data_IF_244460001657
#
_entry.id   IF_244460001657
#
_cell.length_a   1.000
_cell.length_b   1.000
_cell.length_c   1.000
_cell.angle_alpha   90.00
_cell.angle_beta   90.00
_cell.angle_gamma   90.00
#
_symmetry.space_group_name_H-M   'P 1'
#
loop_
_entity.id
_entity.type
_entity.pdbx_description
1 polymer ?
#
# COMPACT_ATOMS: atom_id res chain seq x y z
N UNK A 1 16.95 -18.91 -12.79
CA UNK A 1 16.53 -17.57 -13.29
C UNK A 1 17.91 -17.39 -14.40
N UNK A 2 17.59 -16.30 -15.41
CA UNK A 2 18.96 -15.83 -15.91
C UNK A 2 19.36 -14.45 -15.73
N UNK A 3 20.37 -14.25 -15.26
CA UNK A 3 21.27 -12.92 -15.00
C UNK A 3 21.46 -12.51 -16.06
N UNK A 4 21.54 -11.04 -16.25
CA UNK A 4 21.99 -10.12 -17.44
C UNK A 4 23.67 -9.55 -16.76
N UNK A 5 24.52 -9.79 -17.40
CA UNK A 5 25.62 -9.39 -17.05
C UNK A 5 26.13 -8.47 -17.88
N UNK A 6 26.77 -7.13 -17.08
CA UNK A 6 26.99 -6.24 -17.43
C UNK A 6 28.37 -5.74 -17.19
N UNK A 7 29.39 -5.51 -17.91
CA UNK A 7 30.79 -5.61 -17.56
C UNK A 7 30.94 -3.50 -17.58
N UNK A 8 31.85 -3.38 -17.04
CA UNK A 8 32.02 -2.28 -16.94
C UNK A 8 33.00 -1.48 -17.77
N UNK A 9 33.76 -2.67 -18.27
CA UNK A 9 34.70 -2.10 -19.47
C UNK A 9 34.93 -3.74 -20.61
N UNK A 10 34.04 -2.95 -21.86
CA UNK A 10 33.80 -3.92 -23.54
C UNK A 10 35.16 -3.16 -24.26
N UNK A 11 35.88 -3.73 -24.27
CA UNK A 11 37.20 -3.91 -25.43
C UNK A 11 37.05 -5.14 -26.22
N UNK A 12 36.05 -5.95 -26.77
CA UNK A 12 36.67 -6.98 -27.64
C UNK A 12 37.87 -7.02 -28.37
N UNK A 13 37.97 -5.92 -29.01
CA UNK A 13 39.20 -5.28 -29.83
C UNK A 13 40.47 -5.74 -29.22
N UNK A 14 40.51 -5.32 -27.58
CA UNK A 14 41.81 -5.58 -27.09
C UNK A 14 41.64 -7.29 -27.18
N UNK A 15 40.92 -7.53 -26.80
CA UNK A 15 40.96 -9.44 -26.51
C UNK A 15 41.38 -10.11 -27.99
N UNK A 16 40.72 -9.84 -29.11
CA UNK A 16 41.21 -10.14 -30.74
C UNK A 16 42.35 -10.01 -30.62
N UNK A 17 42.97 -8.79 -30.68
CA UNK A 17 44.33 -8.03 -30.55
C UNK A 17 45.55 -9.01 -29.80
N UNK A 18 45.42 -9.56 -28.92
CA UNK A 18 46.09 -9.98 -27.39
C UNK A 18 46.23 -11.79 -27.97
N UNK A 19 45.00 -11.89 -28.42
CA UNK A 19 44.75 -13.60 -28.96
C UNK A 19 46.01 -13.95 -30.21
N UNK A 20 45.80 -12.96 -31.34
CA UNK A 20 46.49 -12.76 -32.61
C UNK A 20 48.18 -12.77 -32.02
N UNK A 21 48.50 -11.61 -31.61
CA UNK A 21 49.98 -11.47 -30.53
C UNK A 21 50.18 -12.84 -29.73
N UNK A 22 48.90 -13.72 -29.56
CA UNK A 22 50.10 -15.17 -28.47
C UNK A 22 50.41 -15.82 -29.58
N UNK A 23 49.29 -15.90 -30.51
CA UNK A 23 49.72 -17.01 -31.70
C UNK A 23 50.70 -16.28 -31.92
N UNK A 24 51.00 -15.30 -32.73
CA UNK A 24 52.47 -14.88 -33.53
C UNK A 24 53.58 -15.45 -32.60
N UNK A 25 53.49 -15.20 -31.26
CA UNK A 25 54.46 -15.32 -30.46
C UNK A 25 54.71 -16.62 -30.47
N UNK A 26 53.53 -17.66 -30.42
CA UNK A 26 53.47 -18.92 -29.71
C UNK A 26 54.89 -19.57 -31.31
N UNK A 27 54.34 -19.17 -32.88
CA UNK A 27 54.71 -19.39 -33.92
C UNK A 27 56.43 -19.00 -33.75
N UNK A 28 56.51 -17.78 -33.36
CA UNK A 28 58.00 -17.34 -33.17
C UNK A 28 58.86 -17.72 -32.54
N UNK A 29 58.07 -18.74 -30.76
CA UNK A 29 59.00 -19.53 -29.99
C UNK A 29 59.68 -20.42 -30.41
N UNK A 30 58.21 -21.42 -31.40
CA UNK A 30 58.66 -22.33 -31.94
C UNK A 30 59.92 -22.22 -32.83
N UNK A 31 60.17 -21.41 -33.85
CA UNK A 31 60.75 -21.22 -34.63
C UNK A 31 62.20 -20.72 -34.27
N UNK A 32 62.17 -20.38 -33.32
CA UNK A 32 63.61 -19.52 -32.54
C UNK A 32 64.01 -20.89 -31.40
N UNK A 33 63.71 -21.97 -31.44
CA UNK A 33 63.58 -22.97 -30.27
C UNK A 33 64.25 -22.78 -28.88
N UNK A 34 63.76 -21.23 -28.46
CA UNK A 34 63.78 -21.17 -27.02
C UNK A 34 62.65 -21.33 -26.22
N UNK A 35 62.78 -22.25 -25.13
CA UNK A 35 61.91 -22.58 -24.73
C UNK A 35 61.44 -21.83 -23.43
N UNK A 36 62.12 -20.97 -22.95
CA UNK A 36 61.61 -19.97 -22.15
C UNK A 36 60.47 -19.09 -22.22
N UNK A 37 60.90 -18.74 -23.55
CA UNK A 37 59.48 -17.89 -24.41
C UNK A 37 58.12 -18.98 -24.57
N UNK A 38 58.68 -19.70 -24.69
CA UNK A 38 57.01 -20.71 -24.84
C UNK A 38 56.63 -21.27 -24.07
N UNK A 39 57.62 -21.41 -22.42
CA UNK A 39 56.69 -21.56 -21.15
C UNK A 39 55.75 -20.60 -20.95
N UNK A 40 56.76 -18.91 -21.25
CA UNK A 40 56.01 -18.04 -20.46
C UNK A 40 54.64 -17.67 -21.72
N UNK A 41 54.44 -17.85 -22.93
CA UNK A 41 53.79 -17.12 -23.94
C UNK A 41 52.47 -18.61 -23.51
N UNK A 42 52.74 -20.27 -22.97
CA UNK A 42 51.82 -21.20 -22.36
C UNK A 42 51.06 -20.24 -21.12
N UNK A 43 51.85 -19.99 -19.95
CA UNK A 43 51.57 -19.76 -19.25
C UNK A 43 50.29 -18.26 -19.03
N UNK A 44 50.46 -17.10 -20.41
CA UNK A 44 49.64 -16.33 -20.80
C UNK A 44 48.18 -17.23 -21.28
N UNK A 45 48.91 -18.07 -22.43
CA UNK A 45 47.27 -19.11 -22.58
C UNK A 45 46.44 -19.64 -21.63
N UNK A 46 46.95 -20.09 -20.69
CA UNK A 46 46.49 -20.64 -19.48
C UNK A 46 45.51 -19.33 -18.72
N UNK A 47 46.51 -18.47 -18.18
CA UNK A 47 45.54 -17.53 -18.01
C UNK A 47 44.27 -17.10 -18.70
N UNK A 48 44.43 -16.73 -20.14
CA UNK A 48 43.52 -16.40 -21.02
C UNK A 48 41.98 -17.53 -20.88
N UNK A 49 42.34 -18.89 -21.37
CA UNK A 49 41.77 -19.87 -20.95
C UNK A 49 41.24 -20.15 -19.71
N UNK A 50 41.46 -19.71 -18.65
CA UNK A 50 40.78 -19.67 -17.26
C UNK A 50 39.61 -18.50 -16.92
N UNK A 51 40.07 -16.95 -17.43
CA UNK A 51 39.71 -16.04 -18.08
C UNK A 51 38.23 -16.42 -18.65
N UNK A 52 38.28 -17.28 -19.93
CA UNK A 52 37.44 -17.85 -20.82
C UNK A 52 36.31 -18.52 -20.13
N UNK A 53 36.80 -19.48 -19.45
CA UNK A 53 36.28 -20.50 -19.10
C UNK A 53 35.48 -19.90 -17.46
N UNK A 54 36.07 -18.89 -17.00
CA UNK A 54 35.26 -17.97 -16.03
C UNK A 54 34.19 -17.31 -16.35
N UNK A 55 34.35 -16.94 -17.19
CA UNK A 55 33.27 -15.48 -17.97
C UNK A 55 31.67 -16.26 -18.81
N UNK A 56 32.24 -17.32 -19.02
CA UNK A 56 31.08 -18.47 -19.19
C UNK A 56 30.88 -18.84 -17.95
N UNK A 57 30.60 -19.07 -17.30
CA UNK A 57 30.08 -19.99 -16.36
C UNK A 57 29.35 -18.68 -15.40
N UNK A 58 29.86 -17.40 -15.24
CA UNK A 58 29.43 -16.09 -14.60
C UNK A 58 27.74 -16.58 -14.89
N UNK A 59 26.83 -16.21 -13.73
CA UNK A 59 25.17 -15.68 -13.73
C UNK A 59 24.25 -16.99 -13.89
N UNK A 60 25.07 -18.09 -14.87
CA UNK A 60 24.41 -19.56 -15.25
C UNK A 60 23.41 -20.20 -14.03
N UNK A 61 23.99 -19.83 -12.95
CA UNK A 61 23.87 -20.90 -11.93
C UNK A 61 23.65 -20.31 -10.54
N UNK A 62 23.80 -18.96 -10.80
CA UNK A 62 22.63 -18.19 -9.43
C UNK A 62 21.44 -18.04 -9.79
N UNK A 63 21.46 -18.75 -8.41
CA UNK A 63 19.70 -18.72 -8.29
C UNK A 63 19.29 -17.38 -7.05
N UNK A 64 18.45 -16.12 -7.32
CA UNK A 64 17.83 -15.46 -6.73
C UNK A 64 16.67 -15.32 -5.88
N UNK A 65 16.29 -16.12 -4.80
CA UNK A 65 15.09 -16.44 -4.41
C UNK A 65 14.95 -15.10 -3.00
N UNK A 66 13.91 -14.02 -2.89
CA UNK A 66 13.36 -13.48 -2.09
C UNK A 66 12.06 -14.27 -1.42
N UNK A 67 11.70 -15.08 -0.57
CA UNK A 67 10.50 -15.48 -0.06
C UNK A 67 10.02 -14.84 0.30
N UNK A 68 8.68 -14.83 -0.87
CA UNK A 68 7.04 -14.31 -0.18
C UNK A 68 6.90 -13.99 1.05
N UNK A 69 7.60 -12.97 1.60
CA UNK A 69 7.37 -12.51 3.09
C UNK A 69 7.65 -10.83 2.88
N UNK A 70 6.68 -10.13 2.32
CA UNK A 70 6.79 -8.98 2.48
C UNK A 70 5.64 -8.57 3.07
N UNK A 71 6.23 -7.99 4.91
CA UNK A 71 5.62 -8.14 5.87
C UNK A 71 4.68 -6.60 5.43
N UNK A 72 3.49 -6.15 6.01
CA UNK A 72 2.56 -5.23 6.67
C UNK A 72 3.48 -4.58 7.69
N UNK A 73 3.45 -3.11 7.76
CA UNK A 73 4.42 -2.82 9.09
C UNK A 73 3.47 -1.04 9.40
N UNK A 74 3.09 -0.64 10.64
CA UNK A 74 2.37 0.46 11.32
C UNK A 74 4.28 1.00 11.06
N UNK A 75 3.88 2.91 10.89
CA UNK A 75 5.45 3.59 11.40
C UNK A 75 6.28 3.03 12.57
N UNK A 76 7.42 3.31 12.77
CA UNK A 76 8.20 3.41 13.94
C UNK A 76 8.51 1.50 14.05
N UNK A 77 7.34 0.54 13.23
CA UNK A 77 7.99 -0.90 13.01
C UNK A 77 9.16 -1.56 12.32
N UNK A 78 9.86 -2.67 12.73
CA UNK A 78 10.94 -3.34 12.24
C UNK A 78 10.39 -4.09 11.04
N UNK A 79 10.99 -4.57 9.88
CA UNK A 79 10.66 -5.65 8.80
C UNK A 79 12.00 -5.83 8.53
N UNK A 80 12.06 -7.13 8.31
CA UNK A 80 12.97 -7.86 7.82
C UNK A 80 12.67 -8.51 6.32
N UNK A 81 14.00 -7.85 5.84
CA UNK A 81 13.78 -8.08 4.66
C UNK A 81 14.84 -9.15 4.64
N UNK A 82 14.32 -10.58 3.90
CA UNK A 82 15.22 -11.27 3.90
C UNK A 82 15.61 -12.13 2.25
N UNK A 83 16.71 -12.06 2.07
CA UNK A 83 16.80 -12.38 0.46
C UNK A 83 17.92 -13.53 0.56
N UNK A 84 17.67 -14.29 -0.30
CA UNK A 84 18.57 -15.42 -0.36
C UNK A 84 18.96 -15.61 -2.01
N UNK A 85 20.55 -16.15 -1.83
CA UNK A 85 21.12 -15.92 -2.76
C UNK A 85 21.60 -17.28 -2.63
N UNK A 86 21.98 -18.46 -4.17
CA UNK A 86 22.01 -19.54 -3.87
C UNK A 86 23.14 -19.98 -5.11
N UNK A 87 24.41 -20.42 -4.83
CA UNK A 87 25.20 -20.45 -5.58
C UNK A 87 25.87 -22.26 -6.06
N UNK A 88 25.13 -22.56 -7.39
CA UNK A 88 25.13 -23.32 -7.63
C UNK A 88 26.43 -23.77 -8.76
N UNK A 89 27.11 -22.95 -8.43
CA UNK A 89 28.58 -22.96 -9.52
C UNK A 89 29.91 -23.07 -8.48
N UNK A 90 30.80 -24.05 -9.32
CA UNK A 90 31.76 -24.16 -8.48
C UNK A 90 32.86 -23.02 -8.00
N UNK A 91 32.75 -22.04 -8.95
CA UNK A 91 33.16 -20.81 -8.65
C UNK A 91 32.77 -19.95 -7.29
N UNK A 92 33.40 -19.21 -7.04
CA UNK A 92 33.29 -18.31 -5.69
C UNK A 92 32.91 -16.74 -6.02
N UNK A 93 32.31 -16.25 -5.45
CA UNK A 93 31.86 -14.82 -5.78
C UNK A 93 32.25 -14.07 -4.66
N UNK A 94 33.30 -13.93 -4.25
CA UNK A 94 34.04 -12.57 -3.49
C UNK A 94 34.18 -11.64 -3.63
N UNK A 95 33.84 -10.43 -2.37
CA UNK A 95 33.74 -9.26 -2.39
C UNK A 95 32.70 -8.82 -3.40
N UNK A 96 31.53 -9.13 -3.42
CA UNK A 96 30.56 -8.45 -3.58
C UNK A 96 29.89 -7.67 -2.47
N UNK A 97 29.03 -7.22 -3.46
CA UNK A 97 28.14 -6.27 -2.70
C UNK A 97 26.46 -6.74 -3.33
N UNK A 98 25.21 -6.72 -2.65
CA UNK A 98 23.99 -6.12 -3.06
C UNK A 98 23.54 -4.80 -3.06
N UNK A 99 23.15 -4.38 -4.49
CA UNK A 99 22.99 -3.14 -4.32
C UNK A 99 21.31 -2.96 -4.76
N UNK A 100 20.74 -2.12 -4.44
CA UNK A 100 19.24 -1.85 -4.62
C UNK A 100 18.82 0.07 -4.33
N UNK A 101 17.83 0.18 -5.19
CA UNK A 101 17.07 1.85 -4.55
C UNK A 101 15.59 1.58 -4.02
N UNK A 102 15.39 1.96 -3.03
CA UNK A 102 13.96 2.11 -2.15
C UNK A 102 13.85 3.17 -2.08
N UNK A 103 12.37 3.77 -1.43
CA UNK A 103 11.65 5.09 -1.53
C UNK A 103 12.35 5.35 -0.08
N UNK A 104 11.70 6.80 0.49
CA UNK A 104 12.27 6.87 1.93
C UNK A 104 11.51 6.37 2.79
N UNK A 105 10.19 5.71 2.61
CA UNK A 105 9.45 4.84 3.75
C UNK A 105 9.72 4.06 4.88
N UNK A 106 10.89 3.69 4.47
CA UNK A 106 11.76 2.45 5.04
C UNK A 106 13.52 3.40 4.82
N UNK A 107 13.71 2.64 6.36
CA UNK A 107 15.49 3.21 6.55
C UNK A 107 15.50 2.21 6.90
N UNK A 108 17.24 1.82 6.46
CA UNK A 108 18.24 0.66 7.71
C UNK A 108 20.06 1.90 7.39
N UNK A 109 20.23 2.37 8.56
CA UNK A 109 21.15 3.12 8.55
C UNK A 109 22.32 2.50 8.36
N UNK A 110 22.63 1.01 8.57
CA UNK A 110 23.83 0.32 8.40
C UNK A 110 24.22 -0.24 6.55
N UNK A 111 23.41 -0.28 6.10
CA UNK A 111 23.48 -0.17 4.53
C UNK A 111 23.54 0.85 3.79
N UNK A 112 22.93 2.19 4.51
CA UNK A 112 22.60 3.27 3.65
C UNK A 112 23.96 3.45 2.84
N UNK A 113 23.86 4.32 2.05
CA UNK A 113 25.46 4.87 1.46
C UNK A 113 25.10 6.38 0.36
N UNK A 114 23.80 6.35 0.17
CA UNK A 114 23.30 7.85 -0.51
C UNK A 114 22.17 8.03 -0.26
N UNK A 115 21.25 9.06 0.12
CA UNK A 115 19.76 9.39 -0.63
C UNK A 115 19.65 10.43 -1.45
N UNK A 116 18.80 10.51 -2.80
CA UNK A 116 18.85 11.32 -3.54
C UNK A 116 17.09 11.20 -3.74
N UNK A 117 16.75 12.28 -4.16
CA UNK A 117 15.22 12.94 -4.04
C UNK A 117 14.50 11.66 -3.62
N UNK A 118 14.31 11.60 -2.71
CA UNK A 118 13.71 10.56 -1.66
C UNK A 118 13.94 9.17 -1.69
N UNK A 119 14.74 8.76 -2.76
CA UNK A 119 15.36 7.18 -3.29
C UNK A 119 16.82 7.03 -1.62
N UNK A 120 16.47 6.09 -1.44
CA UNK A 120 17.69 5.54 -0.83
C UNK A 120 18.45 4.51 -1.28
N UNK A 121 19.56 4.49 -1.65
CA UNK A 121 20.59 3.59 -2.34
C UNK A 121 21.31 2.85 -1.07
N UNK A 122 21.18 1.50 -1.22
CA UNK A 122 21.71 0.90 -0.17
C UNK A 122 22.82 -0.24 -0.94
N UNK A 123 23.97 -0.55 -0.09
CA UNK A 123 24.52 -1.31 -0.55
C UNK A 123 25.24 -2.47 0.97
N UNK A 124 24.63 -3.83 0.55
CA UNK A 124 25.21 -4.75 1.62
C UNK A 124 26.20 -5.63 0.96
N UNK A 125 27.18 -5.84 1.83
CA UNK A 125 28.30 -6.78 1.29
C UNK A 125 28.05 -7.86 1.54
N UNK A 126 28.14 -8.74 0.13
CA UNK A 126 27.99 -10.46 0.42
C UNK A 126 29.09 -11.23 -0.49
N UNK A 127 29.76 -12.02 0.37
CA UNK A 127 30.20 -13.37 -0.45
C UNK A 127 29.59 -14.55 -0.69
N UNK A 128 29.72 -15.28 -1.50
CA UNK A 128 28.86 -16.24 -2.13
C UNK A 128 30.00 -17.18 -2.31
N UNK A 129 30.44 -18.16 -1.66
CA UNK A 129 31.08 -19.39 -1.94
C UNK A 129 30.79 -20.62 -3.18
N UNK A 130 31.46 -21.54 -3.88
CA UNK A 130 30.91 -22.15 -4.35
C UNK A 130 30.07 -23.40 -4.35
N UNK A 131 29.04 -23.42 -4.69
CA UNK A 131 28.24 -24.61 -4.11
C UNK A 131 27.66 -24.10 -3.12
N UNK A 132 27.01 -23.18 -2.69
CA UNK A 132 26.87 -22.59 -1.00
C UNK A 132 25.54 -21.83 -1.24
N UNK A 133 24.88 -21.63 -0.35
CA UNK A 133 23.58 -21.07 -0.38
C UNK A 133 23.70 -20.04 1.31
N UNK A 134 23.72 -18.50 0.45
CA UNK A 134 23.64 -17.62 1.77
C UNK A 134 22.41 -16.95 1.59
N UNK A 135 21.67 -16.85 2.86
CA UNK A 135 20.96 -16.14 3.26
C UNK A 135 20.98 -14.95 4.25
N UNK A 136 20.68 -13.83 3.69
CA UNK A 136 21.06 -12.24 4.41
C UNK A 136 19.14 -12.04 5.24
N UNK A 137 19.35 -11.29 6.17
CA UNK A 137 18.17 -10.96 6.70
C UNK A 137 18.47 -9.23 7.60
N UNK A 138 17.99 -8.29 6.27
CA UNK A 138 18.06 -7.21 6.78
C UNK A 138 17.29 -6.08 7.21
N UNK A 139 17.09 -5.83 8.34
CA UNK A 139 16.31 -4.94 9.26
C UNK A 139 16.14 -3.55 8.77
N UNK A 140 14.97 -3.38 8.03
CA UNK A 140 14.14 -1.81 7.82
C UNK A 140 13.23 -1.82 9.23
N UNK A 141 13.74 -0.42 9.90
CA UNK A 141 13.14 0.82 10.30
C UNK A 141 11.79 1.62 9.57
N UNK A 142 10.59 1.17 9.83
CA UNK A 142 9.82 2.30 8.73
C UNK A 142 9.59 3.28 9.39
N UNK A 143 8.93 4.61 8.66
CA UNK A 143 9.94 5.83 8.97
C UNK A 143 8.43 6.98 8.62
N UNK A 144 7.93 6.38 7.37
CA UNK A 144 6.53 6.98 6.59
C UNK A 144 5.88 6.25 6.01
N UNK A 145 4.28 6.53 5.84
CA UNK A 145 3.47 5.39 5.27
C UNK A 145 4.06 5.52 4.06
N UNK A 146 3.90 4.72 3.21
CA UNK A 146 3.91 4.24 1.58
C UNK A 146 4.38 3.17 1.46
N UNK A 147 4.49 3.10 0.01
CA UNK A 147 5.12 1.25 -0.64
C UNK A 147 6.46 1.63 -0.69
N UNK A 148 6.97 1.09 -0.38
CA UNK A 148 8.74 0.46 -0.51
C UNK A 148 9.01 -0.30 -1.69
N UNK A 149 9.51 0.12 -3.39
CA UNK A 149 9.68 -1.21 -3.92
C UNK A 149 11.25 -1.53 -3.90
N UNK A 150 11.76 -2.58 -4.24
CA UNK A 150 12.81 -3.00 -4.64
C UNK A 150 13.53 -2.29 -6.53
N UNK A 151 14.13 -1.17 -5.99
CA UNK A 151 14.31 -1.23 -7.87
C UNK A 151 15.67 -1.04 -7.98
N UNK A 152 16.12 -1.11 -9.33
CA UNK A 152 17.77 -1.38 -9.81
C UNK A 152 18.61 -2.49 -8.73
N UNK A 153 18.02 -3.71 -8.58
CA UNK A 153 18.62 -4.64 -7.68
C UNK A 153 19.51 -4.99 -8.42
N UNK A 154 20.98 -5.01 -8.08
CA UNK A 154 21.81 -5.99 -8.78
C UNK A 154 22.73 -6.30 -7.70
N UNK A 155 23.71 -7.40 -8.35
CA UNK A 155 24.95 -8.33 -7.70
C UNK A 155 26.15 -7.73 -8.21
N UNK A 156 27.09 -7.10 -7.27
CA UNK A 156 28.22 -6.03 -8.12
C UNK A 156 29.11 -7.04 -7.08
N UNK A 157 30.41 -7.61 -8.19
CA UNK A 157 31.40 -8.34 -7.48
C UNK A 157 33.12 -8.25 -8.63
N UNK A 158 34.11 -8.36 -7.57
CA UNK A 158 34.72 -8.46 -8.56
C UNK A 158 35.30 -9.77 -9.31
N UNK A 159 35.98 -9.77 -10.35
CA UNK A 159 36.34 -10.71 -11.49
C UNK A 159 37.52 -11.36 -10.67
N UNK A 160 37.96 -12.59 -10.38
CA UNK A 160 38.75 -13.67 -9.91
C UNK A 160 40.07 -12.99 -10.42
N UNK A 161 40.37 -13.19 -11.72
CA UNK A 161 41.39 -12.92 -12.76
C UNK A 161 41.62 -11.61 -12.84
N UNK A 162 40.37 -11.22 -13.47
CA UNK A 162 40.63 -9.63 -14.06
C UNK A 162 40.50 -8.67 -13.15
N UNK A 163 40.04 -8.83 -12.15
CA UNK A 163 39.61 -7.79 -11.08
C UNK A 163 38.89 -6.74 -11.36
N UNK A 164 38.50 -6.73 -12.68
CA UNK A 164 36.87 -5.76 -12.92
C UNK A 164 36.15 -6.32 -12.15
N UNK A 165 35.12 -4.76 -12.39
CA UNK A 165 33.91 -5.27 -11.11
C UNK A 165 32.70 -5.32 -12.32
N UNK A 166 32.32 -6.67 -11.99
CA UNK A 166 31.11 -7.18 -12.90
C UNK A 166 29.04 -6.99 -11.93
N UNK A 167 28.65 -6.57 -12.99
CA UNK A 167 27.07 -6.27 -12.17
C UNK A 167 26.16 -7.18 -13.14
N UNK A 168 25.65 -7.90 -11.78
CA UNK A 168 24.53 -8.91 -12.46
C UNK A 168 23.06 -8.34 -12.18
N UNK A 169 22.35 -8.20 -13.02
CA UNK A 169 21.17 -8.05 -13.07
C UNK A 169 20.02 -9.11 -12.84
N UNK A 170 18.90 -9.70 -11.76
CA UNK A 170 17.87 -10.50 -12.24
C UNK A 170 16.88 -9.97 -13.46
N UNK A 171 16.79 -11.44 -14.35
CA UNK A 171 15.71 -10.95 -15.09
C UNK A 171 14.37 -11.60 -14.99
N UNK A 172 13.10 -10.36 -15.23
CA UNK A 172 12.02 -11.37 -14.93
C UNK A 172 11.22 -11.51 -13.60
N UNK A 173 12.37 -10.84 -12.77
CA UNK A 173 11.10 -10.68 -11.42
C UNK A 173 10.82 -9.43 -10.76
N UNK A 174 9.67 -9.18 -10.69
CA UNK A 174 8.89 -8.68 -9.95
C UNK A 174 9.18 -8.36 -8.27
N UNK A 175 10.02 -7.81 -7.64
CA UNK A 175 10.10 -7.53 -6.48
C UNK A 175 9.02 -7.31 -5.46
N UNK A 176 8.59 -7.74 -4.92
CA UNK A 176 6.95 -8.00 -4.13
C UNK A 176 7.48 -6.08 -3.31
N UNK A 177 5.98 -6.06 -2.71
CA UNK A 177 6.03 -4.88 -2.32
C UNK A 177 6.10 -4.60 -0.90
N UNK A 178 6.90 -3.81 0.06
CA UNK A 178 7.06 -3.59 1.29
C UNK A 178 5.70 -2.29 1.28
N UNK A 179 5.19 -2.42 2.44
CA UNK A 179 4.01 -1.82 2.13
C UNK A 179 3.83 -1.25 4.02
N UNK A 180 3.61 0.05 4.19
CA UNK A 180 3.91 0.77 5.57
C UNK A 180 2.80 1.47 5.91
N UNK A 181 1.95 1.19 6.36
CA UNK A 181 0.63 2.05 6.78
C UNK A 181 0.49 3.25 7.66
N UNK A 182 -0.69 3.80 7.09
CA UNK A 182 -1.18 5.15 7.80
C UNK A 182 -0.68 4.95 8.96
N UNK A 183 -0.25 6.41 9.83
CA UNK A 183 -0.01 6.29 11.43
C UNK A 183 -1.62 5.93 11.81
N UNK A 184 -1.51 5.74 12.72
CA UNK A 184 -3.11 5.49 13.56
C UNK A 184 -3.08 6.66 14.20
N UNK A 185 -3.86 8.19 13.48
CA UNK A 185 -4.08 9.61 14.80
C UNK A 185 -5.40 9.60 15.13
N UNK A 186 -5.02 9.52 16.59
CA UNK A 186 -6.16 9.76 17.22
C UNK A 186 -7.40 10.69 17.06
N UNK A 187 -8.69 10.28 17.17
CA UNK A 187 -9.68 11.31 16.91
C UNK A 187 -10.61 11.37 17.98
N UNK A 188 -10.53 12.85 18.67
CA UNK A 188 -11.70 12.96 19.81
C UNK A 188 -12.71 12.58 18.94
N UNK A 189 -14.04 12.30 20.77
CA UNK A 189 -15.45 12.06 20.07
C UNK A 189 -16.02 10.96 19.20
N UNK A 190 -15.56 10.22 18.46
CA UNK A 190 -15.67 9.16 18.13
C UNK A 190 -16.68 8.13 19.15
N UNK A 191 -16.11 7.95 20.05
CA UNK A 191 -16.95 7.12 20.91
C UNK A 191 -18.25 7.89 21.59
N UNK A 192 -18.40 9.08 21.39
CA UNK A 192 -19.57 9.87 21.83
C UNK A 192 -20.43 9.46 20.44
N UNK A 193 -20.30 9.38 19.35
CA UNK A 193 -21.27 9.30 18.31
C UNK A 193 -21.56 8.26 18.23
N UNK A 194 -20.57 7.25 18.60
CA UNK A 194 -21.06 5.79 18.39
C UNK A 194 -22.40 5.63 19.34
N UNK A 195 -21.88 6.18 21.32
CA UNK A 195 -22.85 5.77 21.96
C UNK A 195 -23.95 6.60 21.61
N UNK A 196 -24.08 7.52 21.10
CA UNK A 196 -25.81 8.45 20.74
C UNK A 196 -26.46 7.52 19.60
N UNK A 197 -25.65 6.56 18.87
CA UNK A 197 -26.11 5.88 17.87
C UNK A 197 -26.07 3.88 17.62
N UNK A 198 -26.22 3.70 19.00
CA UNK A 198 -26.40 2.35 18.97
C UNK A 198 -27.31 1.54 18.00
N UNK A 199 -26.37 0.48 16.84
CA UNK A 199 -26.94 -0.36 16.62
C UNK A 199 -28.28 -0.52 16.75
N UNK A 200 -29.66 -0.30 15.80
CA UNK A 200 -30.71 -0.53 15.52
C UNK A 200 -30.70 0.77 16.23
N UNK A 201 -30.80 2.51 15.92
CA UNK A 201 -31.64 3.40 16.89
C UNK A 201 -33.09 3.44 16.24
N UNK A 202 -34.35 3.79 17.11
CA UNK A 202 -35.48 3.53 16.77
C UNK A 202 -35.43 4.68 16.14
N UNK A 203 -35.86 5.30 15.23
CA UNK A 203 -37.14 6.22 14.08
C UNK A 203 -38.15 5.75 13.85
N UNK A 204 -38.48 7.45 14.25
CA UNK A 204 -40.43 7.45 13.88
C UNK A 204 -40.63 6.98 11.96
N UNK A 205 -39.16 7.58 11.49
CA UNK A 205 -39.61 7.54 10.04
C UNK A 205 -38.66 6.35 9.16
N UNK A 206 -38.61 4.74 9.63
CA UNK A 206 -38.50 3.73 8.44
C UNK A 206 -39.01 2.96 7.73
N UNK A 207 -39.34 2.33 6.75
CA UNK A 207 -40.17 1.63 6.01
C UNK A 207 -39.68 -0.47 6.50
N UNK A 208 -38.88 0.07 7.27
CA UNK A 208 -38.39 -1.51 8.40
C UNK A 208 -39.14 -1.54 9.51
N UNK A 209 -39.32 -2.65 9.97
CA UNK A 209 -40.14 -2.16 11.15
C UNK A 209 -39.88 -4.14 11.53
N UNK A 210 -39.70 -3.96 12.95
CA UNK A 210 -39.10 -5.71 13.61
C UNK A 210 -41.23 -5.93 14.07
N UNK A 211 -41.26 -6.87 13.59
CA UNK A 211 -42.23 -7.44 13.73
C UNK A 211 -42.45 -8.33 14.70
N UNK A 212 -41.15 -8.51 15.39
CA UNK A 212 -41.15 -9.54 16.57
C UNK A 212 -41.30 -8.73 17.58
N UNK A 213 -40.99 -7.44 17.71
CA UNK A 213 -41.06 -6.70 19.31
C UNK A 213 -42.11 -5.83 19.23
N UNK A 214 -43.44 -6.02 19.10
CA UNK A 214 -44.26 -4.95 19.14
C UNK A 214 -43.97 -4.12 20.83
N UNK A 215 -44.01 -2.75 20.04
CA UNK A 215 -43.69 -2.09 21.43
C UNK A 215 -45.16 -1.51 22.08
N UNK A 216 -46.30 -1.74 21.51
CA UNK A 216 -47.60 -1.43 21.70
C UNK A 216 -48.86 -1.11 20.67
N UNK A 217 -49.59 -0.68 21.09
CA UNK A 217 -51.15 -0.76 20.24
C UNK A 217 -51.86 1.01 20.21
N UNK A 218 -52.26 1.41 18.90
CA UNK A 218 -53.03 2.53 18.68
C UNK A 218 -54.79 2.11 18.22
N UNK A 219 -55.38 2.93 18.21
CA UNK A 219 -56.27 2.90 17.25
C UNK A 219 -56.27 2.58 15.99
N UNK A 220 -57.19 1.75 15.68
CA UNK A 220 -57.13 1.46 13.93
C UNK A 220 -57.43 2.40 13.14
N UNK A 221 -57.06 2.64 12.28
CA UNK A 221 -57.61 3.20 11.13
C UNK A 221 -57.50 2.78 9.94
N UNK A 222 -58.53 3.02 8.69
CA UNK A 222 -58.69 2.28 7.79
C UNK A 222 -57.58 1.83 6.57
N UNK A 223 -56.71 2.96 6.85
CA UNK A 223 -55.19 2.61 6.33
C UNK A 223 -54.07 1.82 6.55
N UNK A 224 -54.64 0.94 8.01
CA UNK A 224 -53.37 0.32 8.62
C UNK A 224 -54.12 -0.86 7.83
N UNK A 225 -53.31 -2.00 7.74
CA UNK A 225 -53.05 -3.68 7.37
C UNK A 225 -53.86 -4.17 8.16
N UNK A 226 -55.15 -4.92 8.05
CA UNK A 226 -56.07 -5.78 8.96
C UNK A 226 -54.51 -6.61 9.42
N UNK A 227 -53.64 -7.28 9.19
CA UNK A 227 -52.36 -8.66 9.88
C UNK A 227 -52.23 -7.81 10.72
N UNK A 228 -52.38 -6.26 11.26
CA UNK A 228 -51.62 -5.69 12.30
C UNK A 228 -52.53 -5.69 13.53
N UNK A 229 -53.88 -6.18 13.10
CA UNK A 229 -54.76 -6.26 14.03
C UNK A 229 -54.46 -7.24 15.40
N UNK A 230 -54.39 -6.05 16.53
CA UNK A 230 -54.21 -6.76 17.55
C UNK A 230 -55.25 -7.25 18.69
N UNK A 231 -55.58 -8.47 18.36
CA UNK A 231 -57.14 -9.12 18.92
C UNK A 231 -57.28 -9.23 20.09
N UNK A 232 -56.62 -9.52 20.82
CA UNK A 232 -56.59 -9.34 22.50
C UNK A 232 -56.55 -8.24 22.66
N UNK A 233 -56.09 -6.92 22.53
CA UNK A 233 -56.28 -5.52 22.93
C UNK A 233 -57.10 -5.29 22.33
N UNK A 234 -57.74 -5.89 21.34
CA UNK A 234 -58.71 -5.22 20.56
C UNK A 234 -60.41 -5.32 21.74
N UNK A 235 -60.37 -7.01 21.95
CA UNK A 235 -61.32 -7.81 22.84
C UNK A 235 -61.33 -7.04 23.83
N UNK A 236 -59.95 -6.24 24.76
CA UNK A 236 -60.47 -5.59 26.16
C UNK A 236 -60.95 -4.21 25.92
N UNK A 237 -60.58 -3.69 24.90
CA UNK A 237 -60.92 -2.02 24.59
C UNK A 237 -62.11 -2.13 23.88
N UNK A 238 -63.14 -2.77 23.49
CA UNK A 238 -63.80 -3.18 22.63
C UNK A 238 -63.85 -2.23 21.33
N UNK A 239 -62.81 -1.99 20.93
CA UNK A 239 -62.42 -1.14 19.63
C UNK A 239 -60.92 -1.47 19.51
N UNK A 240 -61.04 -1.90 17.81
CA UNK A 240 -60.03 -2.46 17.08
C UNK A 240 -58.54 -1.29 17.20
N UNK A 241 -57.31 -2.22 17.67
CA UNK A 241 -56.36 -2.11 17.94
C UNK A 241 -55.16 -2.19 16.77
N UNK A 242 -54.51 -1.75 16.43
CA UNK A 242 -53.58 -2.19 15.74
C UNK A 242 -51.93 -2.23 16.70
N UNK A 243 -51.21 -2.94 16.17
CA UNK A 243 -50.13 -3.53 16.15
C UNK A 243 -48.55 -2.45 16.31
N UNK A 244 -48.25 -1.47 16.92
CA UNK A 244 -47.28 -0.84 16.76
C UNK A 244 -45.68 -1.72 16.97
N UNK A 245 -45.29 -1.48 16.06
CA UNK A 245 -43.53 -2.34 15.95
C UNK A 245 -42.71 -1.42 16.23
N UNK A 246 -41.66 -2.05 16.44
CA UNK A 246 -40.09 -0.81 16.69
C UNK A 246 -39.63 -0.72 15.15
N UNK A 247 -39.04 0.07 15.05
CA UNK A 247 -38.69 0.64 13.67
C UNK A 247 -36.92 0.56 13.62
N UNK A 248 -36.32 -0.34 13.35
CA UNK A 248 -35.33 -0.54 13.49
C UNK A 248 -34.68 -0.48 12.04
N UNK A 249 -33.55 1.03 12.08
CA UNK A 249 -33.04 1.03 10.91
C UNK A 249 -31.32 0.96 10.70
N UNK A 250 -31.32 0.33 10.02
CA UNK A 250 -29.86 -0.15 9.90
C UNK A 250 -28.66 0.50 9.42
N UNK A 251 -28.03 1.19 10.03
CA UNK A 251 -27.10 2.82 10.34
C UNK A 251 -25.44 1.72 9.44
N UNK A 252 -25.69 2.37 8.38
CA UNK A 252 -24.05 1.89 7.57
C UNK A 252 -23.04 3.14 8.06
N UNK A 253 -22.25 2.90 8.52
CA UNK A 253 -21.25 4.01 8.43
C UNK A 253 -20.47 4.05 6.99
N UNK A 254 -20.15 5.29 6.55
CA UNK A 254 -19.85 5.43 5.22
C UNK A 254 -18.75 7.08 5.64
N UNK A 255 -17.34 6.37 5.55
CA UNK A 255 -16.74 7.94 5.76
C UNK A 255 -16.06 8.27 3.58
N UNK A 256 -15.98 9.49 3.69
CA UNK A 256 -15.57 10.27 2.65
C UNK A 256 -14.59 10.87 2.91
N UNK A 257 -13.60 10.82 2.65
CA UNK A 257 -11.96 11.02 2.57
C UNK A 257 -11.46 11.73 1.46
N UNK A 258 -12.01 13.39 1.54
CA UNK A 258 -11.30 14.85 0.84
C UNK A 258 -10.19 14.40 1.08
N UNK A 259 -8.87 14.25 -0.18
CA UNK A 259 -7.48 14.24 0.20
C UNK A 259 -7.31 16.03 -0.11
N UNK A 260 -8.68 16.78 -1.38
CA UNK A 260 -8.32 17.48 -2.03
C UNK A 260 -8.43 18.91 -0.82
N UNK A 261 -8.00 20.15 -1.36
CA UNK A 261 -7.93 21.62 -1.05
C UNK A 261 -8.28 22.70 -1.98
N UNK A 262 -9.39 23.28 -2.07
CA UNK A 262 -9.05 24.46 -2.70
C UNK A 262 -8.32 25.68 -2.92
N UNK A 263 -7.49 26.34 -3.64
CA UNK A 263 -6.67 27.52 -3.35
C UNK A 263 -7.25 28.71 -3.47
N UNK A 264 -6.98 29.87 -3.05
CA UNK A 264 -8.06 31.33 -3.57
C UNK A 264 -8.07 31.60 -4.41
N UNK A 265 -7.64 30.56 -5.66
CA UNK A 265 -7.85 30.81 -6.98
C UNK A 265 -8.96 29.89 -7.37
N UNK A 266 -9.43 29.60 -7.03
CA UNK A 266 -10.27 28.19 -6.89
C UNK A 266 -9.84 26.65 -7.20
N UNK A 267 -8.57 26.86 -8.04
CA UNK A 267 -7.61 25.32 -8.62
C UNK A 267 -8.11 24.50 -7.62
N UNK A 268 -8.21 23.30 -7.75
CA UNK A 268 -8.13 22.07 -6.86
C UNK A 268 -6.56 21.33 -6.94
N UNK A 269 -6.25 20.86 -5.48
CA UNK A 269 -4.57 20.79 -4.97
C UNK A 269 -4.96 19.64 -4.23
N UNK A 270 -3.59 18.68 -4.18
CA UNK A 270 -3.41 18.18 -2.32
C UNK A 270 -3.47 18.96 -1.56
N UNK A 271 -4.45 18.38 -0.56
CA UNK A 271 -4.20 18.92 0.47
C UNK A 271 -2.75 18.86 1.63
N UNK A 272 -2.15 19.54 1.81
CA UNK A 272 -0.75 19.75 2.33
C UNK A 272 -0.79 19.01 3.82
N UNK A 273 -2.20 18.48 4.31
CA UNK A 273 -2.23 17.88 5.73
C UNK A 273 -3.07 16.85 4.93
N UNK A 274 -2.89 15.85 4.10
CA UNK A 274 -2.76 14.74 3.44
C UNK A 274 -2.58 13.52 4.35
N UNK A 275 -1.13 13.28 4.75
CA UNK A 275 -0.91 12.63 5.76
C UNK A 275 -1.90 12.48 7.00
N UNK A 276 -2.25 13.31 7.86
CA UNK A 276 -3.07 13.58 8.80
C UNK A 276 -4.17 13.16 8.70
N UNK A 277 -5.20 13.74 6.97
CA UNK A 277 -6.36 13.26 6.84
C UNK A 277 -6.33 11.77 6.71
N UNK A 278 -5.26 11.01 5.99
CA UNK A 278 -5.20 9.45 5.67
C UNK A 278 -5.32 8.64 6.92
N UNK A 279 -3.98 9.47 8.71
CA UNK A 279 -4.27 8.64 9.39
C UNK A 279 -4.83 8.80 10.22
N UNK A 280 -6.58 9.88 10.30
CA UNK A 280 -7.34 10.00 10.80
C UNK A 280 -8.26 9.25 10.28
N UNK A 281 -8.84 8.58 9.12
CA UNK A 281 -9.16 7.76 8.61
C UNK A 281 -8.62 6.33 8.80
N UNK A 282 -7.68 6.13 9.18
CA UNK A 282 -7.23 4.76 9.33
C UNK A 282 -7.70 4.85 11.19
N UNK A 283 -7.13 5.35 11.74
CA UNK A 283 -7.88 5.42 13.25
C UNK A 283 -9.54 4.92 13.24
N UNK A 284 -10.18 5.92 12.49
CA UNK A 284 -11.82 6.17 12.41
C UNK A 284 -12.28 4.53 12.08
N UNK A 285 -11.72 4.00 10.56
CA UNK A 285 -12.08 3.02 10.54
C UNK A 285 -11.84 1.69 10.88
N UNK A 286 -10.06 2.00 11.53
CA UNK A 286 -10.09 0.99 12.41
C UNK A 286 -11.21 0.22 13.80
N UNK A 287 -11.81 1.72 14.65
CA UNK A 287 -12.02 1.46 15.27
C UNK A 287 -13.36 1.18 15.61
N UNK A 288 -14.12 1.54 14.10
CA UNK A 288 -15.47 1.52 13.85
C UNK A 288 -15.50 -0.55 13.67
N UNK A 289 -14.55 -0.30 12.56
CA UNK A 289 -14.46 -2.25 12.30
C UNK A 289 -14.33 -3.13 13.82
N UNK A 290 -13.32 -2.79 14.40
CA UNK A 290 -13.23 -3.35 15.78
C UNK A 290 -14.38 -3.41 16.33
N UNK A 291 -14.91 -2.59 16.60
CA UNK A 291 -17.00 -2.52 17.05
C UNK A 291 -17.46 -3.26 16.34
N UNK A 292 -17.28 -3.92 15.20
CA UNK A 292 -17.77 -4.70 14.37
C UNK A 292 -19.22 -4.53 13.48
N UNK A 293 -19.41 -2.71 13.22
CA UNK A 293 -20.00 -2.14 12.30
C UNK A 293 -19.23 -2.15 11.28
N UNK A 294 -20.37 -2.52 9.78
CA UNK A 294 -19.63 -2.44 8.39
C UNK A 294 -19.56 -0.87 8.09
N UNK A 295 -18.53 -0.59 7.37
CA UNK A 295 -17.76 0.40 6.90
C UNK A 295 -18.23 0.88 5.17
N UNK A 296 -18.52 1.94 4.44
CA UNK A 296 -18.27 2.18 3.29
C UNK A 296 -17.22 3.02 2.70
N UNK A 297 -16.11 2.97 2.31
CA UNK A 297 -15.25 4.66 2.13
C UNK A 297 -15.32 4.62 0.57
N UNK A 298 -15.75 6.05 0.59
CA UNK A 298 -15.07 6.88 -0.31
C UNK A 298 -13.80 7.98 -0.68
N UNK A 299 -12.96 7.75 -1.26
CA UNK A 299 -12.27 8.48 -1.34
C UNK A 299 -11.95 9.38 -2.91
N UNK A 300 -11.72 10.65 -3.02
CA UNK A 300 -11.37 11.11 -4.14
C UNK A 300 -9.99 11.50 -4.38
N UNK A 301 -9.16 10.23 -5.60
CA UNK A 301 -8.49 10.76 -5.75
C UNK A 301 -8.55 10.63 -7.53
N UNK A 302 -7.39 9.69 -8.26
CA UNK A 302 -7.52 10.29 -9.32
C UNK A 302 -8.18 9.46 -10.44
N UNK A 303 -9.32 8.58 -9.42
CA UNK A 303 -10.83 8.25 -10.05
C UNK A 303 -11.31 8.81 -8.73
N UNK A 304 -12.93 8.25 -8.82
CA UNK A 304 -13.55 8.32 -7.62
C UNK A 304 -13.71 6.84 -7.31
N UNK A 305 -12.83 6.57 -5.95
CA UNK A 305 -12.35 4.58 -5.61
C UNK A 305 -13.65 5.06 -4.45
N UNK A 306 -14.12 3.56 -4.60
CA UNK A 306 -15.66 3.17 -3.82
C UNK A 306 -14.83 2.14 -3.32
N UNK A 307 -15.04 1.83 -1.91
CA UNK A 307 -14.94 0.34 -1.48
C UNK A 307 -16.14 0.16 -0.52
N UNK A 308 -16.56 -0.89 -0.77
CA UNK A 308 -18.44 -0.89 -0.24
C UNK A 308 -18.38 -1.39 0.89
N UNK A 309 -19.52 -1.57 1.69
CA UNK A 309 -19.42 -1.87 3.02
C UNK A 309 -19.54 -3.13 3.04
N UNK A 310 -18.67 -3.03 4.43
CA UNK A 310 -18.16 -4.44 5.07
C UNK A 310 -17.37 -4.11 6.31
N UNK A 311 -17.24 -5.49 7.10
CA UNK A 311 -17.21 -5.59 8.33
C UNK A 311 -16.03 -6.20 9.15
N UNK A 312 -15.44 -7.15 7.86
CA UNK A 312 -13.87 -8.04 8.26
C UNK A 312 -12.51 -7.40 8.78
N UNK A 313 -11.76 -8.12 9.64
CA UNK A 313 -10.47 -7.38 9.26
C UNK A 313 -10.00 -7.46 7.73
N UNK A 314 -10.21 -8.59 7.10
CA UNK A 314 -9.95 -8.57 5.62
C UNK A 314 -9.95 -6.77 4.82
N UNK A 315 -11.24 -6.33 4.91
CA UNK A 315 -11.65 -5.33 4.81
C UNK A 315 -10.76 -4.16 5.34
N UNK A 316 -10.81 -4.05 6.44
CA UNK A 316 -9.72 -3.00 6.96
C UNK A 316 -8.52 -3.34 6.71
N UNK A 317 -8.00 -4.21 6.53
CA UNK A 317 -6.47 -4.38 5.53
C UNK A 317 -6.65 -3.82 4.14
N UNK A 318 -7.98 -4.25 3.11
CA UNK A 318 -7.95 -3.54 2.58
C UNK A 318 -7.53 -2.18 2.32
N UNK A 319 -9.20 -1.13 2.88
CA UNK A 319 -9.05 -0.45 3.29
C UNK A 319 -7.34 0.73 3.31
N UNK A 320 -6.28 -0.04 4.56
CA UNK A 320 -5.23 0.37 5.28
C UNK A 320 -4.25 0.99 3.74
N UNK A 321 -4.21 -0.47 2.70
CA UNK A 321 -3.99 -0.45 1.56
C UNK A 321 -4.08 0.82 0.42
N UNK A 322 -5.22 0.45 0.65
CA UNK A 322 -5.81 1.56 -0.55
C UNK A 322 -5.56 3.20 0.17
N UNK A 323 -4.99 3.54 1.14
CA UNK A 323 -4.51 4.84 2.09
C UNK A 323 -3.09 4.49 1.89
N UNK A 324 -2.76 3.39 1.86
CA UNK A 324 -1.30 3.62 1.67
C UNK A 324 -0.64 3.82 0.18
N UNK A 325 -1.68 4.16 -0.68
CA UNK A 325 -1.16 4.19 -2.11
C UNK A 325 -1.42 5.24 -2.62
N UNK A 326 -2.69 6.01 -1.86
CA UNK A 326 -2.67 7.66 -2.10
C UNK A 326 -1.12 8.33 -1.78
N UNK A 327 -0.83 9.37 -2.86
CA UNK A 327 0.17 10.23 -2.88
C UNK A 327 0.11 11.66 -3.19
N UNK A 328 1.18 12.42 -2.76
CA UNK A 328 0.97 14.23 -3.08
C UNK A 328 0.91 14.34 -4.37
N UNK A 329 1.20 13.37 -5.22
CA UNK A 329 0.95 13.56 -6.73
C UNK A 329 -0.29 13.26 -7.98
N UNK A 330 -1.13 12.46 -6.91
CA UNK A 330 -2.19 11.68 -7.53
C UNK A 330 -2.83 12.73 -8.34
N UNK A 331 -3.47 12.55 -9.53
CA UNK A 331 -5.06 13.49 -10.11
C UNK A 331 -6.20 13.63 -8.64
N UNK A 332 -6.97 14.55 -8.94
CA UNK A 332 -7.64 14.67 -7.57
C UNK A 332 -9.28 15.01 -8.78
N UNK A 333 -10.47 14.43 -7.93
CA UNK A 333 -11.93 14.75 -8.48
C UNK A 333 -12.75 15.39 -7.79
N UNK A 334 -13.24 16.33 -7.59
CA UNK A 334 -13.94 17.44 -6.80
C UNK A 334 -15.00 15.75 -5.32
N UNK A 335 -15.03 16.69 -4.31
CA UNK A 335 -15.70 15.69 -3.41
C UNK A 335 -16.85 15.66 -3.58
N UNK A 336 -17.37 16.81 -4.60
CA UNK A 336 -18.56 17.07 -5.05
C UNK A 336 -19.09 16.15 -5.86
N UNK A 337 -18.67 15.04 -6.37
CA UNK A 337 -19.20 13.72 -7.03
C UNK A 337 -19.27 12.92 -6.60
N UNK A 338 -18.63 12.54 -4.87
CA UNK A 338 -19.12 11.46 -4.12
C UNK A 338 -20.34 11.99 -4.04
N UNK A 339 -20.82 13.10 -3.17
CA UNK A 339 -21.66 13.52 -2.62
C UNK A 339 -23.20 13.72 -3.90
N UNK A 340 -22.92 13.92 -4.39
CA UNK A 340 -24.06 13.29 -6.07
C UNK A 340 -24.26 12.14 -5.64
N UNK A 341 -23.27 11.41 -5.95
CA UNK A 341 -23.54 9.66 -6.14
C UNK A 341 -24.02 9.64 -5.10
N UNK A 342 -23.59 9.87 -3.46
CA UNK A 342 -24.12 9.45 -2.44
C UNK A 342 -25.94 9.31 -2.52
N UNK A 343 -26.23 10.82 -2.90
CA UNK A 343 -27.42 11.58 -2.97
C UNK A 343 -28.45 10.56 -3.78
N UNK A 344 -28.45 10.02 -4.95
CA UNK A 344 -28.61 9.54 -6.04
C UNK A 344 -28.43 8.06 -5.22
N UNK A 345 -28.20 7.35 -4.24
CA UNK A 345 -28.27 6.03 -3.72
C UNK A 345 -29.54 6.17 -2.37
N UNK A 346 -30.36 6.30 -3.11
CA UNK A 346 -31.93 6.44 -1.79
C UNK A 346 -31.77 5.05 -0.95
N UNK A 347 -30.94 4.33 -0.71
CA UNK A 347 -31.38 2.68 -0.09
C UNK A 347 -31.60 2.87 1.44
N UNK A 348 -30.28 3.82 2.36
CA UNK A 348 -30.17 3.43 3.38
C UNK A 348 -30.09 4.73 4.37
N UNK A 349 -30.53 4.91 5.55
CA UNK A 349 -29.63 5.51 6.44
C UNK A 349 -28.38 5.43 6.79
N UNK A 350 -27.12 6.72 6.66
CA UNK A 350 -25.84 6.78 6.54
C UNK A 350 -25.72 7.43 7.88
N UNK A 351 -24.38 7.21 8.69
CA UNK A 351 -23.62 7.99 9.86
C UNK A 351 -22.45 8.59 8.81
N UNK A 352 -22.42 9.48 8.07
CA UNK A 352 -21.46 10.15 7.35
C UNK A 352 -20.69 10.66 7.84
N UNK A 353 -19.18 10.64 7.94
CA UNK A 353 -17.59 10.87 8.44
C UNK A 353 -16.89 11.60 7.27
N UNK A 354 -17.30 12.64 7.12
CA UNK A 354 -16.66 13.46 5.90
C UNK A 354 -15.20 14.18 6.87
N UNK A 355 -13.87 13.75 6.10
CA UNK A 355 -12.64 13.69 6.65
C UNK A 355 -11.84 14.90 5.33
N UNK A 356 -10.87 15.55 5.91
CA UNK A 356 -10.08 16.83 5.17
C UNK A 356 -11.37 18.09 4.63
N UNK A 357 -10.28 18.95 3.79
CA UNK A 357 -11.54 20.42 4.06
C UNK A 357 -12.97 20.27 3.43
N UNK A 358 -13.83 20.79 3.47
CA UNK A 358 -14.98 20.97 3.34
C UNK A 358 -15.43 22.61 2.79
N UNK A 359 -15.50 22.42 1.00
CA UNK A 359 -15.77 23.45 0.68
C UNK A 359 -17.36 24.01 0.47
N UNK A 360 -17.32 25.45 0.74
CA UNK A 360 -19.00 25.98 0.71
C UNK A 360 -19.76 25.12 -0.64
N UNK A 361 -19.31 24.89 -1.64
CA UNK A 361 -19.49 24.41 -2.57
C UNK A 361 -20.53 22.72 -2.91
N UNK A 362 -20.08 22.26 -1.48
CA UNK A 362 -20.76 20.70 -1.22
C UNK A 362 -22.20 21.09 -0.15
N UNK A 363 -22.27 22.74 -0.01
CA UNK A 363 -22.83 22.65 1.02
C UNK A 363 -24.66 22.24 0.75
N UNK A 364 -24.57 22.79 -0.79
CA UNK A 364 -25.64 22.04 -1.39
C UNK A 364 -25.98 20.62 -1.27
N UNK A 365 -25.46 19.48 -1.49
CA UNK A 365 -25.88 18.15 -1.05
C UNK A 365 -25.47 17.69 -0.08
N UNK A 366 -24.65 18.47 0.95
CA UNK A 366 -24.91 18.23 2.64
C UNK A 366 -26.22 18.87 2.94
N UNK A 367 -26.73 19.27 2.19
CA UNK A 367 -28.21 19.73 2.87
C UNK A 367 -29.14 18.78 2.81
N UNK A 368 -29.08 18.13 1.28
CA UNK A 368 -30.08 17.57 0.65
C UNK A 368 -29.63 16.05 1.56
N UNK A 369 -28.48 15.54 1.82
CA UNK A 369 -28.10 14.69 2.30
C UNK A 369 -28.75 14.57 3.97
N UNK A 370 -28.44 15.46 4.66
CA UNK A 370 -29.04 16.09 5.99
C UNK A 370 -30.97 15.85 6.00
N UNK A 371 -31.04 16.07 4.61
CA UNK A 371 -32.90 15.83 4.57
C UNK A 371 -33.39 14.57 4.34
N UNK A 372 -32.20 13.92 3.65
CA UNK A 372 -32.79 12.29 3.49
C UNK A 372 -32.85 11.51 5.01
N UNK A 373 -32.44 12.41 6.38
CA UNK A 373 -32.21 11.70 7.48
C UNK A 373 -31.18 11.09 7.22
N UNK A 374 -30.11 11.82 6.66
CA UNK A 374 -28.78 10.76 7.13
C UNK A 374 -28.07 11.84 8.38
N UNK A 375 -27.29 11.35 9.49
CA UNK A 375 -26.30 11.87 10.22
C UNK A 375 -24.94 12.17 9.47
N UNK A 376 -24.56 13.49 9.56
CA UNK A 376 -23.57 13.87 8.93
C UNK A 376 -22.42 14.36 9.86
N UNK A 377 -21.04 14.04 10.24
CA UNK A 377 -20.24 14.07 10.86
C UNK A 377 -18.60 15.08 9.83
N UNK A 378 -18.20 16.13 10.52
CA UNK A 378 -17.02 16.58 10.21
C UNK A 378 -16.23 16.30 10.78
N UNK A 379 -14.73 15.85 10.34
CA UNK A 379 -13.18 16.10 11.33
C UNK A 379 -12.45 17.27 10.65
N UNK A 380 -12.65 18.04 11.89
CA UNK A 380 -11.85 19.26 12.34
C UNK A 380 -11.21 19.02 13.29
N UNK A 381 -9.67 19.45 12.98
CA UNK A 381 -8.48 19.42 13.64
C UNK A 381 -8.54 18.09 14.72
N UNK A 382 -9.16 16.90 14.10
CA UNK A 382 -9.10 15.45 14.76
C UNK A 382 -10.31 15.32 15.90
N UNK A 383 -11.17 16.29 15.96
CA UNK A 383 -12.13 16.24 16.42
C UNK A 383 -13.45 15.99 15.60
N UNK A 384 -14.68 15.48 15.54
CA UNK A 384 -15.62 14.68 15.05
C UNK A 384 -16.90 15.96 15.34
N UNK A 385 -17.06 16.72 14.69
CA UNK A 385 -18.37 17.77 14.51
C UNK A 385 -19.54 17.46 13.99
N UNK A 386 -20.40 17.55 14.35
CA UNK A 386 -21.76 17.19 13.62
C UNK A 386 -22.19 18.32 12.62
N UNK A 387 -22.66 18.03 11.35
CA UNK A 387 -23.08 19.05 10.84
C UNK A 387 -24.40 19.50 10.72
N UNK A 388 -24.90 20.44 11.20
CA UNK A 388 -26.22 20.96 11.20
C UNK A 388 -26.50 21.60 9.75
N UNK A 389 -28.09 21.92 8.94
CA UNK A 389 -28.20 22.37 8.41
C UNK A 389 -28.09 23.95 8.41
N UNK A 390 -27.66 24.99 7.95
CA UNK A 390 -27.90 26.50 8.39
C UNK A 390 -26.70 26.73 9.21
N UNK A 391 -25.61 26.38 9.44
CA UNK A 391 -24.29 26.88 9.86
C UNK A 391 -23.03 27.17 8.48
N UNK A 392 -23.06 28.12 8.89
CA UNK A 392 -22.16 29.22 7.86
C UNK A 392 -20.69 28.72 9.04
N UNK A 393 -19.74 27.67 8.15
CA UNK A 393 -19.03 26.99 8.94
C UNK A 393 -17.57 27.69 9.25
N UNK A 394 -17.56 28.77 9.15
CA UNK A 394 -16.69 29.84 9.23
C UNK A 394 -16.80 31.37 10.18
N UNK A 395 -16.49 30.86 11.64
CA UNK A 395 -16.31 31.66 12.83
C UNK A 395 -15.27 32.34 13.18
#
# INVERSE_FOLDING_TARGET
MQWKIVKTTENEVYHQLTLAFLLLLTIVSLYLDRPLVFLLVGIIAIYYLGLHLYNRQIGKNLTLEIPEQFKKAFPSETLNLSIKIKNNSLLPYLNGYISFKMKDHVLNEDYLQTTWRGLNYYQIPVSLPGKSEVSLTIPFKTVKRGVGRLKEFNFTFSHLLSFEQLMLYPIGKNFNELIVFPELQEVSKLREIRNQNPGTSVTIHSPYEDVLQPLGTRDYVTSDPFQRIHWKASAKTQKLQTKIYERNRYIAWTIIINISERSSLGNLYTSPKLEKILSEAAYITRNIIKDGHEVEIYLNSDSLVHLPEDHDIRHLKKILELLTRVGNGSLIIPVKNILYRLHQSQTKSRLIIMIGENDESNNYYINKLISQGNHLFQVNDSHIIPVTKGNDMYG
#
